data_IF_622654622937
#
_entry.id   IF_622654622937
#
_cell.length_a   1.000
_cell.length_b   1.000
_cell.length_c   1.000
_cell.angle_alpha   90.00
_cell.angle_beta   90.00
_cell.angle_gamma   90.00
#
_symmetry.space_group_name_H-M   'P 1'
#
loop_
_entity.id
_entity.type
_entity.pdbx_description
1 polymer ?
#
# COMPACT_ATOMS: atom_id res chain seq x y z
N UNK A 1 8.79 26.06 -38.04
CA UNK A 1 9.81 25.19 -37.60
C UNK A 1 8.38 25.20 -36.13
N UNK A 2 7.67 26.11 -35.73
CA UNK A 2 6.64 25.78 -34.57
C UNK A 2 5.61 25.05 -34.79
N UNK A 3 4.97 24.98 -35.97
CA UNK A 3 3.74 24.34 -36.41
C UNK A 3 4.54 23.08 -36.78
N UNK A 4 5.16 22.83 -37.02
CA UNK A 4 6.15 21.13 -36.88
C UNK A 4 5.98 20.55 -35.76
N UNK A 5 6.43 21.25 -34.82
CA UNK A 5 6.73 20.61 -33.57
C UNK A 5 5.09 20.80 -33.18
N UNK A 6 4.37 21.47 -32.94
CA UNK A 6 3.12 21.28 -32.27
C UNK A 6 2.40 20.36 -33.07
N UNK A 7 2.33 20.17 -34.44
CA UNK A 7 2.00 18.94 -35.49
C UNK A 7 2.53 17.38 -34.30
N UNK A 8 3.67 17.35 -34.27
CA UNK A 8 4.37 15.94 -33.72
C UNK A 8 3.78 15.80 -32.22
N UNK A 9 3.94 16.95 -31.16
CA UNK A 9 3.52 17.07 -30.66
C UNK A 9 1.45 16.75 -30.30
N UNK A 10 0.72 16.82 -31.14
CA UNK A 10 -0.51 16.51 -31.25
C UNK A 10 -0.53 15.24 -31.12
N UNK A 11 0.08 14.64 -32.67
CA UNK A 11 0.04 12.98 -33.37
C UNK A 11 0.63 12.47 -32.13
N UNK A 12 1.80 12.35 -31.07
CA UNK A 12 2.11 11.93 -29.68
C UNK A 12 1.07 11.92 -28.94
N UNK A 13 0.11 12.98 -28.62
CA UNK A 13 -0.91 13.28 -27.41
C UNK A 13 -2.19 12.62 -28.03
N UNK A 14 -2.60 12.36 -29.59
CA UNK A 14 -3.64 11.90 -30.06
C UNK A 14 -3.50 9.92 -29.91
N UNK A 15 -2.15 9.42 -29.89
CA UNK A 15 -1.52 8.40 -29.84
C UNK A 15 -2.01 7.90 -28.07
N UNK A 16 -1.63 8.45 -27.21
CA UNK A 16 -1.80 8.58 -25.99
C UNK A 16 -3.10 8.67 -25.69
N UNK A 17 -4.35 9.35 -26.02
CA UNK A 17 -5.42 9.32 -25.85
C UNK A 17 -6.34 8.63 -26.63
N UNK A 18 -5.76 7.58 -27.19
CA UNK A 18 -6.86 6.93 -27.91
C UNK A 18 -8.34 6.03 -27.41
N UNK A 19 -8.93 5.77 -27.52
CA UNK A 19 -10.18 5.16 -26.72
C UNK A 19 -9.60 3.67 -26.23
N UNK A 20 -8.62 2.97 -27.06
CA UNK A 20 -7.95 1.64 -26.52
C UNK A 20 -7.18 1.86 -25.11
N UNK A 21 -6.26 3.47 -25.34
CA UNK A 21 -5.34 3.83 -24.38
C UNK A 21 -6.14 4.28 -23.30
N UNK A 22 -6.85 4.87 -23.15
CA UNK A 22 -7.91 5.46 -22.23
C UNK A 22 -8.70 4.04 -21.34
N UNK A 23 -9.35 2.93 -22.00
CA UNK A 23 -9.93 1.84 -21.72
C UNK A 23 -8.66 1.07 -20.54
N UNK A 24 -7.61 0.98 -21.40
CA UNK A 24 -6.34 0.47 -20.53
C UNK A 24 -5.62 1.02 -19.33
N UNK A 25 -6.19 2.30 -19.13
CA UNK A 25 -5.72 3.39 -18.14
C UNK A 25 -6.58 3.16 -17.19
N UNK A 26 -8.16 2.60 -17.45
CA UNK A 26 -9.11 2.53 -16.92
C UNK A 26 -9.06 1.72 -16.02
N UNK A 27 -8.83 0.09 -16.82
CA UNK A 27 -8.64 -0.94 -16.28
C UNK A 27 -6.99 -1.24 -15.14
N UNK A 28 -6.19 -0.33 -16.10
CA UNK A 28 -4.93 -0.40 -14.52
C UNK A 28 -5.30 0.05 -13.37
N UNK A 29 -6.22 1.28 -13.49
CA UNK A 29 -6.72 2.37 -12.58
C UNK A 29 -7.77 1.29 -10.79
N UNK A 30 -8.72 0.45 -11.88
CA UNK A 30 -9.02 -0.66 -11.49
C UNK A 30 -8.46 -1.66 -11.08
N UNK A 31 -8.06 -2.36 -11.65
CA UNK A 31 -6.87 -3.11 -11.11
C UNK A 31 -5.97 -2.83 -9.73
N UNK A 32 -5.49 -1.38 -9.81
CA UNK A 32 -5.06 -1.12 -8.61
C UNK A 32 -6.11 -0.94 -7.72
N UNK A 33 -7.55 -0.29 -7.80
CA UNK A 33 -7.80 -0.31 -6.26
C UNK A 33 -8.45 -1.91 -5.45
N UNK A 34 -8.71 -3.04 -6.77
CA UNK A 34 -8.82 -4.65 -6.20
C UNK A 34 -7.37 -5.32 -5.64
N UNK A 35 -5.95 -4.34 -6.09
CA UNK A 35 -5.19 -4.82 -5.06
C UNK A 35 -4.65 -4.47 -4.47
N UNK A 36 -5.54 -2.78 -4.14
CA UNK A 36 -5.45 -2.35 -2.59
C UNK A 36 -6.50 -2.97 -1.54
N UNK A 37 -7.72 -3.16 -2.09
CA UNK A 37 -8.82 -4.12 -1.23
C UNK A 37 -7.81 -5.64 -1.04
N UNK A 38 -7.13 -6.26 -2.15
CA UNK A 38 -6.31 -7.36 -1.55
C UNK A 38 -5.45 -7.26 -0.39
N UNK A 39 -4.37 -6.16 -0.38
CA UNK A 39 -3.50 -5.59 0.72
C UNK A 39 -4.28 -5.58 1.64
N UNK A 40 -5.38 -4.67 1.93
CA UNK A 40 -6.19 -4.30 3.33
C UNK A 40 -6.12 -5.93 3.85
N UNK A 41 -7.04 -6.77 2.83
CA UNK A 41 -7.37 -8.28 3.50
C UNK A 41 -6.09 -9.29 4.29
N UNK A 42 -4.97 -8.80 3.46
CA UNK A 42 -3.28 -9.39 3.59
C UNK A 42 -3.22 -9.23 4.85
N UNK A 43 -3.20 -7.79 5.42
CA UNK A 43 -3.56 -7.03 6.50
C UNK A 43 -3.85 -7.47 7.78
N UNK A 44 -5.28 -7.54 7.51
CA UNK A 44 -5.95 -8.21 8.50
C UNK A 44 -5.07 -9.55 8.81
N UNK A 45 -5.40 -10.88 8.14
CA UNK A 45 -4.99 -12.18 8.10
C UNK A 45 -3.85 -12.08 8.76
N UNK A 46 -2.29 -11.25 8.41
CA UNK A 46 -0.98 -11.11 8.98
C UNK A 46 -1.37 -10.92 10.62
N UNK A 47 -2.28 -9.97 10.85
CA UNK A 47 -3.30 -9.41 12.11
C UNK A 47 -3.25 -10.54 13.33
N UNK A 48 -4.20 -11.89 12.44
CA UNK A 48 -4.80 -13.05 12.96
C UNK A 48 -3.35 -13.50 12.96
N UNK A 49 -2.99 -13.82 12.64
CA UNK A 49 -1.89 -14.53 12.74
C UNK A 49 -0.72 -14.16 13.72
N UNK A 50 -0.52 -13.16 13.89
CA UNK A 50 0.41 -12.26 14.66
C UNK A 50 -0.28 -12.52 16.65
N UNK A 51 -1.99 -12.81 16.40
CA UNK A 51 -3.13 -13.21 17.61
C UNK A 51 -2.23 -14.09 17.78
N UNK A 52 -2.16 -15.33 17.06
CA UNK A 52 -2.16 -16.66 17.03
C UNK A 52 -0.48 -16.65 17.72
N UNK A 53 0.16 -15.98 17.74
CA UNK A 53 1.88 -16.07 17.69
C UNK A 53 1.81 -15.81 19.25
N UNK A 54 0.92 -14.58 19.41
CA UNK A 54 1.00 -13.89 20.29
C UNK A 54 0.15 -15.33 22.20
N UNK A 55 -0.80 -15.87 21.22
CA UNK A 55 -1.67 -16.94 21.91
C UNK A 55 -0.32 -18.08 22.17
N UNK A 56 0.08 -18.65 21.56
CA UNK A 56 1.08 -19.71 21.29
C UNK A 56 2.38 -18.99 22.22
N UNK A 57 3.28 -18.15 22.46
CA UNK A 57 4.08 -17.44 23.48
C UNK A 57 3.49 -17.38 25.16
N UNK A 58 2.46 -17.40 24.75
CA UNK A 58 1.13 -17.31 26.49
C UNK A 58 1.44 -18.92 26.60
N UNK A 59 0.87 -19.66 25.99
CA UNK A 59 1.05 -21.38 26.07
C UNK A 59 2.39 -21.84 26.74
N UNK A 60 3.19 -21.60 25.90
CA UNK A 60 4.68 -21.86 25.99
C UNK A 60 5.14 -21.28 27.41
N UNK A 61 4.74 -19.78 27.85
CA UNK A 61 5.01 -19.22 28.54
C UNK A 61 4.90 -19.84 30.14
N UNK A 62 3.98 -20.46 29.79
CA UNK A 62 2.86 -21.33 30.85
C UNK A 62 3.47 -22.26 31.66
N UNK A 63 4.08 -23.01 30.24
CA UNK A 63 4.83 -24.71 30.42
C UNK A 63 5.77 -24.63 31.14
N UNK A 64 7.02 -23.20 30.60
CA UNK A 64 7.71 -23.25 31.20
C UNK A 64 7.84 -22.75 32.69
N UNK A 65 7.25 -21.86 33.05
CA UNK A 65 6.61 -21.31 34.66
C UNK A 65 6.32 -22.77 35.26
N UNK A 66 5.60 -23.92 34.80
CA UNK A 66 4.64 -24.92 35.68
C UNK A 66 5.65 -26.16 35.48
N UNK A 67 6.87 -26.04 34.45
CA UNK A 67 7.86 -27.55 34.78
C UNK A 67 9.40 -26.68 34.94
N UNK A 68 9.85 -25.54 35.92
CA UNK A 68 10.88 -24.64 35.41
C UNK A 68 12.16 -25.84 36.22
N UNK A 69 12.16 -27.58 36.22
CA UNK A 69 13.00 -27.83 36.39
C UNK A 69 13.70 -28.80 35.66
N UNK A 70 12.64 -29.07 34.02
CA UNK A 70 12.93 -29.71 32.90
C UNK A 70 12.64 -28.66 31.66
N UNK A 71 12.82 -27.88 32.13
CA UNK A 71 12.54 -27.44 30.45
C UNK A 71 13.63 -27.10 29.31
N UNK A 72 13.30 -28.21 28.39
CA UNK A 72 14.45 -28.46 27.37
C UNK A 72 14.66 -26.69 26.12
N UNK A 73 16.11 -27.23 25.99
CA UNK A 73 16.47 -26.00 25.12
C UNK A 73 15.86 -25.66 24.14
N UNK A 74 15.20 -26.70 23.64
CA UNK A 74 14.03 -26.39 21.97
C UNK A 74 12.65 -25.96 22.42
N UNK A 75 12.10 -25.89 23.40
CA UNK A 75 10.80 -24.29 24.07
C UNK A 75 11.69 -23.42 24.09
N UNK A 76 12.65 -22.95 24.81
CA UNK A 76 12.90 -21.74 24.53
C UNK A 76 13.85 -21.28 23.20
N UNK A 77 14.06 -22.00 21.78
CA UNK A 77 14.23 -21.82 20.91
C UNK A 77 13.07 -21.62 20.22
N UNK A 78 12.52 -22.12 19.97
CA UNK A 78 10.80 -22.10 19.85
C UNK A 78 10.37 -20.57 19.95
N UNK A 79 10.18 -20.17 21.13
CA UNK A 79 9.83 -19.19 21.66
C UNK A 79 10.45 -18.01 21.09
N UNK A 80 11.91 -18.14 20.73
CA UNK A 80 13.02 -16.79 20.06
C UNK A 80 12.43 -17.05 18.46
N UNK A 81 11.81 -18.21 18.08
CA UNK A 81 11.75 -18.08 16.57
C UNK A 81 10.65 -17.23 16.12
N UNK A 82 9.22 -17.91 17.51
CA UNK A 82 8.19 -17.24 17.48
C UNK A 82 7.75 -15.69 17.44
N UNK A 83 9.08 -15.53 18.36
CA UNK A 83 9.15 -13.57 18.52
C UNK A 83 9.77 -12.99 17.36
N UNK A 84 10.47 -13.72 16.69
CA UNK A 84 11.24 -13.08 15.26
C UNK A 84 9.96 -13.02 14.32
N UNK A 85 9.61 -13.88 13.96
CA UNK A 85 8.11 -14.47 13.09
C UNK A 85 7.16 -13.16 13.01
N UNK A 86 6.57 -13.16 14.35
CA UNK A 86 5.65 -12.08 15.05
C UNK A 86 6.43 -10.50 15.16
N UNK A 87 7.81 -9.92 15.20
CA UNK A 87 8.13 -9.08 14.72
C UNK A 87 8.42 -8.54 12.99
N UNK A 88 8.44 -9.55 12.50
CA UNK A 88 8.77 -9.45 10.38
C UNK A 88 7.00 -9.38 10.18
N UNK A 89 5.97 -10.53 10.55
CA UNK A 89 4.70 -9.90 9.83
C UNK A 89 4.17 -8.49 10.23
N UNK A 90 5.01 -8.24 11.68
CA UNK A 90 4.10 -6.88 11.82
C UNK A 90 5.06 -5.71 11.09
N UNK A 91 6.20 -5.66 10.78
CA UNK A 91 7.18 -4.86 9.39
C UNK A 91 6.11 -5.00 8.44
N UNK A 92 6.04 -5.87 7.71
CA UNK A 92 5.31 -6.39 6.78
C UNK A 92 3.64 -5.78 6.65
N UNK A 93 3.21 -5.85 7.61
CA UNK A 93 1.56 -4.89 7.89
C UNK A 93 1.88 -3.25 7.79
N UNK A 94 3.06 -2.69 8.70
CA UNK A 94 3.38 -1.40 8.12
C UNK A 94 3.34 -1.33 6.87
N UNK A 95 4.49 -1.59 5.90
CA UNK A 95 4.80 -1.68 4.65
C UNK A 95 3.40 -1.89 3.44
N UNK A 96 2.53 -3.31 3.83
CA UNK A 96 1.05 -3.19 3.29
C UNK A 96 0.56 -1.93 3.07
N UNK A 97 0.18 -1.60 4.57
CA UNK A 97 -0.55 -0.39 5.15
C UNK A 97 -0.25 0.33 4.02
N UNK A 98 1.36 1.03 4.53
CA UNK A 98 1.88 2.27 3.13
C UNK A 98 1.31 1.96 1.82
N UNK A 99 1.71 1.02 1.05
CA UNK A 99 1.21 0.84 0.07
C UNK A 99 -0.01 0.74 -0.90
N UNK A 100 -0.86 0.25 0.18
CA UNK A 100 -2.43 0.61 0.11
C UNK A 100 -2.73 1.63 0.11
N UNK A 101 -2.38 2.84 1.16
CA UNK A 101 -2.69 3.71 0.94
C UNK A 101 -2.11 5.05 -0.55
N UNK A 102 -1.24 4.72 -0.46
CA UNK A 102 -0.07 4.75 -1.43
C UNK A 102 -0.90 4.97 -2.89
N UNK A 103 -1.42 3.22 -3.38
CA UNK A 103 -2.42 3.25 -4.89
C UNK A 103 -3.06 3.55 -4.44
N UNK A 104 -4.15 4.11 -3.46
CA UNK A 104 -5.29 4.81 -2.96
C UNK A 104 -5.51 6.24 -3.78
N UNK A 105 -4.10 6.66 -3.09
CA UNK A 105 -4.37 8.31 -3.18
C UNK A 105 -3.42 8.43 -4.89
N UNK A 106 -2.83 7.55 -5.39
CA UNK A 106 -2.39 7.60 -6.97
C UNK A 106 -3.57 7.53 -7.42
N UNK A 107 -4.38 6.29 -7.54
CA UNK A 107 -5.86 5.55 -8.49
C UNK A 107 -6.46 6.94 -8.32
N UNK A 108 -7.12 7.73 -7.26
CA UNK A 108 -7.77 8.91 -6.83
C UNK A 108 -7.20 10.28 -7.72
N UNK A 109 -6.02 10.44 -7.55
CA UNK A 109 -5.33 11.19 -8.31
C UNK A 109 -5.64 11.41 -10.08
N UNK A 110 -5.56 10.19 -10.43
CA UNK A 110 -5.32 10.00 -12.01
C UNK A 110 -6.71 9.99 -11.76
N UNK A 111 -7.49 9.27 -11.52
CA UNK A 111 -8.94 9.28 -11.52
C UNK A 111 -9.14 10.76 -11.32
N UNK A 112 -8.75 11.63 -11.05
CA UNK A 112 -9.56 13.17 -10.43
C UNK A 112 -8.72 14.54 -11.99
N UNK A 113 -7.32 13.71 -12.44
CA UNK A 113 -7.06 14.34 -13.09
C UNK A 113 -5.83 13.45 -14.32
N UNK A 114 -6.83 12.83 -15.31
CA UNK A 114 -5.85 11.63 -16.55
C UNK A 114 -4.36 12.30 -16.83
N UNK A 115 -4.24 13.31 -16.58
CA UNK A 115 -3.41 14.13 -17.45
C UNK A 115 -1.97 14.47 -16.87
N UNK A 116 -2.49 13.75 -15.71
CA UNK A 116 -1.11 14.04 -14.70
C UNK A 116 -0.21 12.80 -15.14
N UNK A 117 -0.84 11.42 -16.16
CA UNK A 117 0.33 10.32 -17.01
C UNK A 117 0.95 11.37 -17.75
N UNK A 118 0.22 12.17 -18.45
CA UNK A 118 0.96 12.46 -19.58
C UNK A 118 1.97 13.63 -19.04
N UNK A 119 2.25 13.69 -17.84
CA UNK A 119 3.09 15.11 -17.38
C UNK A 119 2.35 16.43 -16.92
N UNK A 120 1.16 16.08 -16.86
CA UNK A 120 1.09 17.30 -16.83
C UNK A 120 0.81 17.83 -14.75
N UNK A 121 1.18 19.05 -14.47
CA UNK A 121 0.74 19.67 -13.30
C UNK A 121 -0.37 19.16 -12.80
N UNK A 122 -0.48 18.50 -11.29
CA UNK A 122 -1.91 18.97 -10.78
C UNK A 122 -2.13 20.44 -10.68
N UNK A 123 -3.29 20.47 -10.47
CA UNK A 123 -4.09 21.58 -10.09
C UNK A 123 -3.34 22.64 -9.09
N UNK A 124 -2.85 23.49 -8.89
CA UNK A 124 -2.63 24.19 -7.76
C UNK A 124 -3.94 24.39 -6.70
N UNK A 125 -3.45 23.80 -5.85
CA UNK A 125 -4.53 23.40 -4.51
C UNK A 125 -4.58 25.11 -4.41
N UNK A 126 -5.91 25.77 -4.77
CA UNK A 126 -6.52 27.15 -4.55
C UNK A 126 -6.49 26.96 -3.05
N UNK A 127 -4.85 27.43 -2.71
CA UNK A 127 -5.42 28.13 -0.99
C UNK A 127 -5.86 29.45 -0.91
N UNK A 128 -6.58 28.64 0.08
CA UNK A 128 -7.92 30.23 0.18
C UNK A 128 -6.88 30.83 1.39
N UNK A 129 -7.00 31.73 0.27
CA UNK A 129 -6.44 33.10 0.92
C UNK A 129 -7.84 33.54 1.85
N UNK A 130 -7.88 33.69 3.13
CA UNK A 130 -8.12 34.26 4.06
C UNK A 130 -7.61 35.51 3.68
N UNK A 131 -8.12 36.36 3.21
CA UNK A 131 -7.75 37.83 2.85
C UNK A 131 -9.22 38.60 4.03
N UNK A 132 -8.87 38.77 4.72
CA UNK A 132 -10.13 39.92 5.37
C UNK A 132 -9.49 39.48 7.09
N UNK A 133 -9.80 40.45 7.83
CA UNK A 133 -10.22 41.74 7.88
C UNK A 133 -9.36 42.69 9.21
N UNK A 134 -8.62 43.67 9.16
CA UNK A 134 -8.25 44.73 9.73
C UNK A 134 -8.36 44.51 11.29
#
# INVERSE_FOLDING_TARGET
>A
RFSKKLNVSADQFSKVLNPENVEALNSIIDDMELTTGNLAKLTVEFSKTQKSLDILMGDVGSVISDNRLDVDRSVVDLRHTVETISRHISAINQNLEGASRNMFEFSRQIRKNPGLLLGGTAPAEKAQKNDGQK
#
